data_IF_068766676440
#
_entry.id   IF_068766676440
#
_cell.length_a   1.000
_cell.length_b   1.000
_cell.length_c   1.000
_cell.angle_alpha   90.00
_cell.angle_beta   90.00
_cell.angle_gamma   90.00
#
_symmetry.space_group_name_H-M   'P 1'
#
loop_
_entity.id
_entity.type
_entity.pdbx_description
1 polymer ?
#
# COMPACT_ATOMS: atom_id res chain seq x y z
N UNK A 1 4.30 -13.81 11.71
CA UNK A 1 3.20 -14.34 12.71
C UNK A 1 3.12 -15.94 12.01
N UNK A 2 2.51 -16.00 10.29
CA UNK A 2 2.76 -17.17 9.10
C UNK A 2 3.88 -17.94 9.35
N UNK A 3 5.22 -17.45 9.32
CA UNK A 3 6.28 -17.97 8.84
C UNK A 3 6.81 -18.37 10.22
N UNK A 4 6.79 -17.58 11.20
CA UNK A 4 6.87 -18.13 12.90
C UNK A 4 5.79 -18.82 13.68
N UNK A 5 5.21 -19.25 12.87
CA UNK A 5 3.67 -20.46 13.07
C UNK A 5 3.20 -20.03 14.47
N UNK A 6 2.99 -19.02 14.52
CA UNK A 6 2.38 -18.57 15.69
C UNK A 6 0.56 -18.13 15.50
N UNK A 7 0.16 -18.76 14.12
CA UNK A 7 -0.93 -18.40 13.70
C UNK A 7 -1.12 -19.42 12.48
N UNK A 8 -1.98 -20.46 12.32
CA UNK A 8 -2.51 -21.24 11.24
C UNK A 8 -2.78 -20.31 9.98
N UNK A 9 -2.33 -20.32 8.76
CA UNK A 9 -2.84 -19.88 7.35
C UNK A 9 -4.01 -19.17 7.42
N UNK A 10 -4.73 -19.98 7.91
CA UNK A 10 -6.57 -19.86 7.55
C UNK A 10 -6.45 -18.34 8.49
N UNK A 11 -6.27 -19.18 9.52
CA UNK A 11 -6.58 -17.41 10.52
C UNK A 11 -5.86 -16.30 10.28
N UNK A 12 -5.06 -16.84 9.70
CA UNK A 12 -4.44 -15.45 9.51
C UNK A 12 -4.72 -14.22 8.52
N UNK A 13 -5.47 -15.34 7.38
CA UNK A 13 -6.11 -14.97 6.25
C UNK A 13 -7.03 -13.97 6.56
N UNK A 14 -8.47 -14.37 7.59
CA UNK A 14 -9.86 -13.93 8.17
C UNK A 14 -9.32 -13.18 9.09
N UNK A 15 -8.51 -13.13 9.94
CA UNK A 15 -8.03 -11.66 10.35
C UNK A 15 -7.59 -10.71 9.80
N UNK A 16 -6.71 -10.63 8.57
CA UNK A 16 -5.54 -10.24 7.89
C UNK A 16 -7.54 -9.44 7.00
N UNK A 17 -8.23 -10.14 6.45
CA UNK A 17 -9.18 -9.67 5.65
C UNK A 17 -10.36 -9.07 6.55
N UNK A 18 -10.55 -9.24 7.66
CA UNK A 18 -11.66 -8.21 8.53
C UNK A 18 -10.80 -7.08 9.41
N UNK A 19 -9.44 -7.02 9.38
CA UNK A 19 -8.67 -5.80 9.63
C UNK A 19 -8.73 -5.02 8.40
N UNK A 20 -8.18 -5.25 7.18
CA UNK A 20 -8.38 -4.43 6.07
C UNK A 20 -9.48 -3.79 5.64
N UNK A 21 -10.68 -4.54 6.02
CA UNK A 21 -12.07 -4.32 5.80
C UNK A 21 -12.71 -3.24 6.60
N UNK A 22 -12.01 -3.16 7.50
CA UNK A 22 -12.28 -1.78 9.16
C UNK A 22 -11.48 -1.39 8.65
N UNK A 23 -10.44 -1.03 8.36
CA UNK A 23 -9.59 0.05 7.54
C UNK A 23 -9.77 0.93 6.18
N UNK A 24 -10.33 0.48 5.85
CA UNK A 24 -10.66 0.42 4.40
C UNK A 24 -12.28 1.40 4.67
N UNK A 25 -13.43 0.65 5.48
CA UNK A 25 -13.95 1.55 6.01
C UNK A 25 -13.91 2.62 6.52
N UNK A 26 -12.73 2.79 7.77
CA UNK A 26 -12.49 3.72 8.66
C UNK A 26 -11.46 4.70 7.80
N UNK A 27 -10.31 4.64 6.88
CA UNK A 27 -9.51 5.45 5.78
C UNK A 27 -10.30 5.55 4.65
N UNK A 28 -10.56 6.49 4.24
CA UNK A 28 -10.45 7.42 3.00
C UNK A 28 -9.57 8.62 2.63
N UNK A 29 -8.65 8.64 3.16
CA UNK A 29 -7.47 9.71 2.83
C UNK A 29 -7.00 9.23 1.54
N UNK A 30 -6.59 7.72 1.83
CA UNK A 30 -5.75 7.33 0.22
C UNK A 30 -6.66 6.96 -0.69
N UNK A 31 -8.32 6.52 -0.74
CA UNK A 31 -9.16 7.08 -1.81
C UNK A 31 -9.36 8.67 -2.41
N UNK A 32 -9.21 9.63 -1.35
CA UNK A 32 -8.58 11.13 -1.73
C UNK A 32 -7.21 11.32 -2.34
N UNK A 33 -6.37 10.99 -2.12
CA UNK A 33 -5.13 11.32 -2.60
C UNK A 33 -5.06 10.40 -4.13
N UNK A 34 -6.03 9.49 -4.13
CA UNK A 34 -5.96 8.52 -5.52
C UNK A 34 -6.79 9.69 -6.17
N UNK A 35 -7.72 9.86 -5.76
CA UNK A 35 -9.03 10.93 -6.77
C UNK A 35 -8.30 12.10 -7.02
N UNK A 36 -7.35 12.60 -6.50
CA UNK A 36 -7.29 14.24 -6.65
C UNK A 36 -5.81 14.19 -7.31
N UNK A 37 -4.96 13.68 -6.57
CA UNK A 37 -2.94 13.83 -6.88
C UNK A 37 -2.34 12.60 -8.26
N UNK A 38 -3.56 12.30 -8.58
CA UNK A 38 -3.52 11.50 -9.81
C UNK A 38 -3.73 11.97 -11.05
N UNK A 39 -5.14 12.58 -11.10
CA UNK A 39 -5.86 13.12 -12.14
C UNK A 39 -6.43 14.11 -11.82
N UNK A 40 -7.03 15.10 -12.44
CA UNK A 40 -7.52 16.16 -12.40
C UNK A 40 -9.13 15.79 -12.01
N UNK A 41 -9.87 15.89 -11.00
CA UNK A 41 -11.40 15.55 -10.64
C UNK A 41 -12.35 15.46 -11.87
N UNK A 42 -11.86 16.54 -12.64
CA UNK A 42 -13.40 16.75 -13.55
C UNK A 42 -12.99 15.62 -14.82
N UNK A 43 -11.99 14.58 -14.62
CA UNK A 43 -11.60 13.58 -15.70
C UNK A 43 -11.81 12.21 -14.86
N UNK A 44 -11.67 12.24 -13.52
CA UNK A 44 -12.18 11.00 -12.81
C UNK A 44 -13.32 10.32 -12.64
N UNK A 45 -14.12 10.37 -13.77
CA UNK A 45 -15.33 10.10 -14.19
C UNK A 45 -15.32 8.44 -13.81
N UNK A 46 -16.81 8.18 -13.46
CA UNK A 46 -16.74 6.81 -13.46
C UNK A 46 -16.29 5.73 -14.31
N UNK A 47 -16.32 6.02 -15.44
CA UNK A 47 -15.52 5.13 -16.85
C UNK A 47 -13.98 4.99 -16.35
N UNK A 48 -13.33 5.39 -16.32
CA UNK A 48 -11.92 5.97 -15.92
C UNK A 48 -11.37 5.24 -14.73
N UNK A 49 -12.74 5.12 -13.98
CA UNK A 49 -12.00 4.94 -12.14
C UNK A 49 -12.66 3.02 -12.74
N UNK A 50 -13.53 2.70 -13.20
CA UNK A 50 -14.20 1.25 -13.22
C UNK A 50 -13.04 0.66 -14.28
N UNK A 51 -12.08 1.71 -15.89
CA UNK A 51 -10.92 1.22 -16.28
C UNK A 51 -9.72 0.88 -15.28
N UNK A 52 -9.80 1.84 -14.43
CA UNK A 52 -8.35 1.97 -13.35
C UNK A 52 -8.35 0.73 -12.50
N UNK A 53 -9.42 0.30 -11.96
CA UNK A 53 -9.78 -0.90 -11.56
C UNK A 53 -9.69 -2.39 -11.91
N UNK A 54 -10.25 -2.20 -13.06
CA UNK A 54 -9.73 -3.68 -14.17
C UNK A 54 -8.69 -3.55 -14.45
N UNK A 55 -8.32 -2.47 -15.10
CA UNK A 55 -6.84 -2.84 -15.16
C UNK A 55 -5.44 -3.14 -14.07
N UNK A 56 -5.85 -2.68 -12.53
CA UNK A 56 -5.16 -3.04 -11.93
C UNK A 56 -5.87 -4.29 -11.24
N UNK A 57 -6.87 -5.11 -11.21
CA UNK A 57 -7.11 -6.52 -11.11
C UNK A 57 -6.44 -7.34 -11.93
N UNK A 58 -6.44 -6.98 -13.12
CA UNK A 58 -5.94 -7.91 -13.82
C UNK A 58 -4.53 -7.94 -14.08
N UNK A 59 -3.59 -6.95 -13.74
CA UNK A 59 -2.61 -6.88 -13.23
C UNK A 59 -2.12 -7.34 -12.21
N UNK A 60 -2.69 -7.44 -11.09
CA UNK A 60 -1.96 -8.12 -9.88
C UNK A 60 -2.44 -9.94 -10.12
N UNK A 61 -3.87 -9.88 -11.03
CA UNK A 61 -4.45 -12.00 -11.00
C UNK A 61 -3.25 -12.22 -11.49
N UNK A 62 -2.71 -11.52 -12.69
CA UNK A 62 -1.41 -11.81 -14.03
C UNK A 62 -0.26 -11.96 -12.69
N UNK A 63 0.34 -10.85 -12.45
CA UNK A 63 1.37 -11.00 -11.16
C UNK A 63 1.21 -12.19 -9.98
N UNK A 64 0.44 -12.66 -9.48
CA UNK A 64 0.22 -13.51 -8.72
C UNK A 64 0.57 -14.89 -9.71
N UNK A 65 -0.41 -15.57 -10.94
CA UNK A 65 -0.08 -16.28 -11.25
C UNK A 65 1.31 -16.60 -11.70
N UNK A 66 2.00 -15.15 -12.25
CA UNK A 66 3.22 -15.70 -12.26
C UNK A 66 4.53 -15.75 -11.43
N UNK A 67 3.66 -15.86 -10.36
CA UNK A 67 4.68 -15.34 -8.79
C UNK A 67 5.44 -14.36 -8.63
N UNK A 68 4.92 -13.27 -9.69
CA UNK A 68 5.91 -12.07 -9.31
C UNK A 68 5.35 -11.15 -8.30
N UNK A 69 6.25 -10.97 -6.94
CA UNK A 69 5.80 -9.71 -6.45
C UNK A 69 5.61 -8.12 -6.99
N UNK A 70 4.31 -7.85 -6.88
CA UNK A 70 3.93 -7.02 -7.57
C UNK A 70 3.14 -5.65 -6.87
N UNK A 71 3.32 -4.27 -6.96
CA UNK A 71 2.37 -3.85 -5.87
C UNK A 71 1.65 -3.30 -6.65
N UNK A 72 0.54 -3.44 -5.75
CA UNK A 72 -1.27 -3.16 -5.80
C UNK A 72 -1.63 -1.57 -6.20
N UNK A 73 -0.62 -0.69 -5.37
CA UNK A 73 -0.98 0.38 -4.95
C UNK A 73 -0.08 1.14 -6.22
N UNK A 74 0.83 0.71 -7.19
CA UNK A 74 1.61 1.21 -8.46
C UNK A 74 0.79 0.62 -9.93
N UNK A 75 -0.15 -0.81 -9.57
CA UNK A 75 -1.00 -0.82 -10.60
C UNK A 75 -2.29 0.14 -10.28
N UNK A 76 -3.05 0.12 -9.70
CA UNK A 76 -3.88 1.26 -9.25
C UNK A 76 -3.60 2.83 -9.88
N UNK A 77 -2.43 3.16 -9.58
CA UNK A 77 -1.53 4.89 -10.01
C UNK A 77 -1.86 4.53 -11.35
N UNK A 78 -1.04 3.46 -12.12
CA UNK A 78 -1.04 3.54 -13.56
C UNK A 78 -1.99 3.03 -14.42
N UNK A 79 -3.00 2.59 -13.88
CA UNK A 79 -4.08 1.79 -13.97
C UNK A 79 -5.06 3.51 -14.68
N UNK A 80 -5.17 4.22 -13.36
CA UNK A 80 -5.64 5.53 -13.24
C UNK A 80 -5.28 6.33 -14.27
N UNK A 81 -3.82 6.48 -14.29
CA UNK A 81 -3.24 7.27 -15.04
C UNK A 81 -3.58 6.89 -16.57
N UNK A 82 -2.91 5.97 -16.82
CA UNK A 82 -3.44 5.34 -18.38
C UNK A 82 -4.99 5.81 -18.61
N UNK A 83 -5.37 5.29 -17.86
CA UNK A 83 -7.14 5.68 -18.50
C UNK A 83 -7.47 7.08 -18.61
N UNK A 84 -7.23 7.96 -17.61
CA UNK A 84 -7.09 9.39 -17.98
C UNK A 84 -6.65 9.87 -18.97
N UNK A 85 -5.51 8.95 -19.61
CA UNK A 85 -4.59 9.68 -20.79
C UNK A 85 -5.15 9.23 -21.64
N UNK A 86 -5.71 7.52 -21.86
CA UNK A 86 -6.61 7.42 -22.73
C UNK A 86 -7.84 8.57 -23.18
N UNK A 87 -8.39 8.73 -22.49
CA UNK A 87 -9.82 9.48 -22.25
C UNK A 87 -9.36 11.15 -22.97
N UNK A 88 -8.46 11.75 -22.53
CA UNK A 88 -8.25 13.05 -21.95
C UNK A 88 -6.93 14.20 -22.60
N UNK A 89 -5.87 12.72 -22.95
CA UNK A 89 -4.56 13.33 -23.37
C UNK A 89 -3.47 13.70 -21.93
N UNK A 90 -2.57 13.45 -22.05
CA UNK A 90 -1.48 13.85 -20.98
C UNK A 90 -1.80 15.20 -19.95
N UNK A 91 -2.28 16.29 -20.43
CA UNK A 91 -2.93 17.63 -19.85
C UNK A 91 -3.69 16.94 -18.47
N UNK A 92 -4.23 15.88 -18.17
CA UNK A 92 -5.27 15.71 -17.44
C UNK A 92 -4.24 15.37 -16.48
N UNK A 93 -3.31 14.60 -16.23
CA UNK A 93 -2.08 14.24 -15.01
C UNK A 93 -1.90 15.39 -14.47
N UNK A 94 -2.31 15.06 -12.88
CA UNK A 94 -1.60 16.05 -11.96
C UNK A 94 0.20 15.50 -11.96
N UNK A 95 0.81 16.01 -12.42
CA UNK A 95 2.20 16.16 -12.56
C UNK A 95 3.02 16.40 -11.06
N UNK A 96 2.01 17.34 -10.44
CA UNK A 96 2.87 17.54 -8.96
C UNK A 96 2.56 16.35 -8.07
N UNK A 97 0.98 16.21 -8.00
CA UNK A 97 0.25 15.01 -6.87
C UNK A 97 0.98 13.26 -7.10
N UNK A 98 1.54 13.57 -8.49
CA UNK A 98 2.23 12.38 -9.37
C UNK A 98 3.73 12.15 -8.30
N UNK A 99 4.07 13.26 -8.59
CA UNK A 99 5.66 13.50 -7.86
C UNK A 99 5.72 13.75 -6.49
N UNK A 100 4.68 14.18 -6.08
CA UNK A 100 4.52 13.86 -4.07
C UNK A 100 4.21 11.88 -3.92
N UNK A 101 3.48 11.74 -5.08
CA UNK A 101 3.25 9.97 -4.59
C UNK A 101 4.57 9.19 -5.06
N UNK A 102 5.33 9.50 -5.96
CA UNK A 102 6.69 9.16 -6.00
C UNK A 102 7.38 9.47 -5.34
N UNK A 103 7.68 10.61 -4.59
CA UNK A 103 8.31 10.84 -3.15
C UNK A 103 8.67 10.35 -2.07
N UNK A 104 6.89 10.34 -1.54
CA UNK A 104 6.52 9.25 -0.90
C UNK A 104 6.88 7.40 -0.69
N UNK A 105 7.00 7.09 -1.87
CA UNK A 105 7.26 5.71 -2.48
C UNK A 105 8.57 5.38 -1.86
N UNK A 106 9.85 6.37 -2.31
CA UNK A 106 11.22 6.03 -2.23
C UNK A 106 11.40 6.27 -0.71
N UNK A 107 10.64 7.99 -0.17
CA UNK A 107 11.13 8.34 1.39
C UNK A 107 10.23 7.39 2.55
N UNK A 108 8.93 6.59 1.95
CA UNK A 108 8.65 5.42 3.20
C UNK A 108 9.46 4.26 3.53
N UNK A 109 10.16 3.74 2.13
CA UNK A 109 11.28 2.44 2.95
C UNK A 109 12.51 3.03 3.90
N UNK A 110 13.06 4.49 3.27
CA UNK A 110 13.75 4.75 4.19
C UNK A 110 13.33 5.24 5.87
N UNK A 111 12.44 5.96 5.90
CA UNK A 111 11.82 5.92 7.05
C UNK A 111 10.98 4.95 7.70
N UNK A 112 10.60 3.85 7.28
CA UNK A 112 10.57 2.68 8.26
C UNK A 112 11.70 2.07 8.09
N UNK A 113 13.31 1.50 7.70
CA UNK A 113 14.02 1.08 8.31
C UNK A 113 14.87 2.35 9.32
N UNK A 114 14.52 3.38 9.15
CA UNK A 114 15.08 4.24 10.43
C UNK A 114 14.39 4.51 11.72
N UNK A 115 13.15 4.43 11.43
CA UNK A 115 11.91 4.14 12.44
C UNK A 115 12.16 2.63 13.47
N UNK A 116 12.53 1.61 12.67
CA UNK A 116 12.51 -0.03 13.33
C UNK A 116 14.20 0.36 13.90
N UNK A 117 14.83 0.78 13.30
CA UNK A 117 16.24 0.63 13.99
C UNK A 117 15.63 1.42 15.54
N UNK A 118 15.18 2.69 15.40
CA UNK A 118 15.58 3.10 16.32
C UNK A 118 14.57 2.29 17.87
N UNK A 119 13.42 1.73 17.28
CA UNK A 119 12.38 0.77 17.60
C UNK A 119 13.02 -0.46 18.53
N UNK A 120 13.96 -0.84 17.46
CA UNK A 120 14.74 -2.43 18.17
C UNK A 120 16.35 -1.84 19.15
N UNK A 121 16.77 -0.62 18.49
CA UNK A 121 17.96 -0.08 19.80
C UNK A 121 16.97 0.46 21.46
N UNK A 122 15.95 1.24 20.67
CA UNK A 122 15.19 1.52 22.01
C UNK A 122 14.53 0.07 23.19
N UNK A 123 14.09 -0.78 22.36
CA UNK A 123 13.98 -2.20 23.12
C UNK A 123 15.03 -3.13 23.43
N UNK A 124 16.40 -2.47 22.82
CA UNK A 124 17.71 -3.52 23.47
C UNK A 124 18.25 -2.63 24.50
N UNK A 125 18.04 -1.10 24.37
CA UNK A 125 18.56 -0.65 25.81
C UNK A 125 17.15 -0.74 26.92
N UNK A 126 16.21 -0.81 26.60
CA UNK A 126 15.73 -0.78 27.95
C UNK A 126 16.03 -2.47 28.72
N UNK A 127 15.37 -3.51 27.42
CA UNK A 127 16.12 -5.02 28.14
C UNK A 127 17.00 -5.82 27.89
N UNK A 128 18.25 -4.96 27.41
CA UNK A 128 19.74 -5.60 27.21
C UNK A 128 20.04 -5.91 28.53
N UNK A 129 19.83 -5.67 29.78
CA UNK A 129 20.37 -5.77 30.96
C UNK A 129 19.06 -6.46 31.45
N UNK A 130 18.19 -6.83 30.99
CA UNK A 130 17.79 -8.19 31.80
C UNK A 130 18.11 -9.66 31.89
N UNK A 131 18.08 -10.46 32.83
CA UNK A 131 18.13 -11.76 32.53
C UNK A 131 17.31 -12.62 31.89
N UNK A 132 17.43 -13.27 30.86
CA UNK A 132 16.63 -14.16 30.28
C UNK A 132 15.67 -14.78 30.97
N UNK A 133 15.91 -14.70 32.13
CA UNK A 133 14.98 -16.09 33.20
C UNK A 133 13.81 -15.19 33.92
N UNK A 134 13.83 -13.64 33.94
CA UNK A 134 12.47 -13.03 34.09
C UNK A 134 11.70 -12.10 33.03
N UNK A 135 11.89 -12.48 31.66
CA UNK A 135 11.46 -11.99 30.60
C UNK A 135 10.71 -13.55 29.83
N UNK A 136 10.98 -14.42 30.35
CA UNK A 136 10.21 -15.41 29.21
C UNK A 136 8.90 -15.97 30.45
N UNK A 137 8.63 -15.47 31.31
CA UNK A 137 6.80 -15.91 32.16
C UNK A 137 6.40 -15.32 31.56
#
# INVERSE_FOLDING_TARGET
>A
SVSTRALTPRRAVILASLLNLVGALYSTGVAQTIARDIVSPKFATQEVVIAALLSAIIWNLVTWYLGIPSSSSHAIIGGMAGAAVAKAGFSVLQWNGLGKILAALIISPIAGIVLGFIIMKSMFFIFGNFSPSRVNH
#
